data_IF_284123564549
#
_entry.id   IF_284123564549
#
_cell.length_a   1.000
_cell.length_b   1.000
_cell.length_c   1.000
_cell.angle_alpha   90.00
_cell.angle_beta   90.00
_cell.angle_gamma   90.00
#
_symmetry.space_group_name_H-M   'P 1'
#
loop_
_entity.id
_entity.type
_entity.pdbx_description
1 polymer ?
#
# COMPACT_ATOMS: atom_id res chain seq x y z
N UNK A 1 -10.29 -9.55 -9.49
CA UNK A 1 -9.25 -9.80 -8.72
C UNK A 1 -9.45 -8.29 -7.77
N UNK A 2 -9.67 -7.41 -7.98
CA UNK A 2 -9.82 -6.83 -6.44
C UNK A 2 -11.21 -7.55 -5.36
N UNK A 3 -12.01 -7.75 -5.88
CA UNK A 3 -12.85 -8.29 -5.35
C UNK A 3 -12.59 -9.35 -4.39
N UNK A 4 -11.97 -10.08 -5.38
CA UNK A 4 -11.37 -11.55 -5.56
C UNK A 4 -10.46 -11.48 -3.82
N UNK A 5 -9.30 -10.56 -3.94
CA UNK A 5 -8.33 -9.99 -2.99
C UNK A 5 -9.08 -9.57 -1.04
N UNK A 6 -10.14 -8.58 -1.47
CA UNK A 6 -11.15 -8.45 -0.20
C UNK A 6 -11.74 -9.56 -0.21
N UNK A 7 -12.54 -10.73 -0.77
CA UNK A 7 -13.26 -11.49 -0.13
C UNK A 7 -12.36 -12.97 0.30
N UNK A 8 -11.46 -13.06 -0.13
CA UNK A 8 -10.11 -13.81 0.67
C UNK A 8 -9.55 -13.24 1.86
N UNK A 9 -9.17 -11.92 1.89
CA UNK A 9 -9.25 -11.12 3.37
C UNK A 9 -10.19 -11.18 4.25
N UNK A 10 -10.97 -10.92 3.96
CA UNK A 10 -12.88 -10.99 5.16
C UNK A 10 -12.42 -12.25 5.40
N UNK A 11 -12.70 -14.00 4.51
CA UNK A 11 -12.85 -15.09 4.88
C UNK A 11 -11.60 -15.33 5.78
N UNK A 12 -9.96 -14.74 5.74
CA UNK A 12 -9.43 -15.09 6.49
C UNK A 12 -9.73 -14.51 7.98
N UNK A 13 -10.16 -13.24 7.81
CA UNK A 13 -10.33 -12.24 9.12
C UNK A 13 -8.31 -12.07 9.51
N UNK A 14 -8.70 -11.40 11.04
CA UNK A 14 -7.97 -11.35 11.35
C UNK A 14 -7.00 -9.87 11.20
N UNK A 15 -7.82 -9.17 10.63
CA UNK A 15 -7.17 -7.30 10.25
C UNK A 15 -6.73 -7.20 12.13
N UNK A 16 -5.89 -6.97 11.99
CA UNK A 16 -4.86 -6.76 13.12
C UNK A 16 -4.03 -5.93 12.95
N UNK A 17 -3.15 -4.34 13.71
CA UNK A 17 -1.93 -3.56 13.59
C UNK A 17 -0.75 -4.69 13.75
N UNK A 18 0.16 -4.15 13.21
CA UNK A 18 1.30 -4.94 13.92
C UNK A 18 1.84 -4.30 15.05
N UNK A 19 2.85 -5.33 15.83
CA UNK A 19 2.72 -4.72 17.02
C UNK A 19 4.11 -3.87 17.20
N UNK A 20 4.21 -2.68 17.71
CA UNK A 20 4.75 -1.97 17.74
C UNK A 20 5.37 -0.81 16.67
N UNK A 21 4.26 -0.74 16.08
CA UNK A 21 4.21 -0.06 14.55
C UNK A 21 3.66 1.51 15.34
N UNK A 22 4.58 2.09 14.92
CA UNK A 22 4.28 4.11 15.15
C UNK A 22 3.06 3.99 14.65
N UNK A 23 2.24 3.79 13.18
CA UNK A 23 1.55 4.02 12.40
C UNK A 23 0.40 2.92 12.56
N UNK A 24 -0.49 1.98 13.61
CA UNK A 24 -1.00 1.24 13.61
C UNK A 24 -1.80 1.14 12.60
N UNK A 25 -2.41 -0.30 11.85
CA UNK A 25 -2.92 -0.37 10.18
C UNK A 25 -3.60 -1.30 10.68
N UNK A 26 -4.98 -1.64 10.52
CA UNK A 26 -5.73 -2.85 10.13
C UNK A 26 -4.94 -3.35 8.95
N UNK A 27 -4.58 -4.74 8.98
CA UNK A 27 -3.40 -4.95 7.92
C UNK A 27 -3.96 -6.72 7.73
N UNK A 28 -3.48 -7.34 6.60
CA UNK A 28 -2.97 -8.47 6.07
C UNK A 28 -1.87 -8.86 5.42
N UNK A 29 -1.21 -9.67 5.84
CA UNK A 29 0.20 -9.96 5.02
C UNK A 29 -0.24 -10.32 3.53
N UNK A 30 0.13 -10.78 2.40
CA UNK A 30 -0.13 -11.02 1.12
C UNK A 30 0.51 -12.36 1.15
N UNK A 31 1.72 -12.52 1.38
CA UNK A 31 2.33 -13.46 1.49
C UNK A 31 1.84 -14.73 2.30
N UNK A 32 1.07 -14.07 3.38
CA UNK A 32 0.84 -15.38 4.35
C UNK A 32 -0.65 -16.12 3.91
N UNK A 33 -1.22 -14.46 3.09
CA UNK A 33 -2.78 -15.07 2.79
C UNK A 33 -2.80 -15.99 1.38
N UNK A 34 -2.16 -15.18 0.11
CA UNK A 34 -2.09 -16.24 -0.70
C UNK A 34 -0.56 -16.19 -1.38
N UNK A 35 0.39 -16.57 -1.50
CA UNK A 35 1.71 -16.99 -1.58
C UNK A 35 1.94 -16.88 -3.11
N UNK A 36 1.35 -16.95 -4.08
CA UNK A 36 1.18 -17.65 -5.52
C UNK A 36 0.84 -16.05 -5.95
N UNK A 37 -0.15 -15.18 -5.26
CA UNK A 37 -0.05 -13.60 -6.07
C UNK A 37 1.26 -12.86 -5.57
N UNK A 38 1.72 -12.93 -4.19
CA UNK A 38 2.63 -12.21 -3.70
C UNK A 38 4.03 -12.65 -4.62
N UNK A 39 4.23 -13.88 -5.24
CA UNK A 39 5.28 -14.13 -6.35
C UNK A 39 4.56 -13.51 -7.54
N UNK A 40 4.13 -13.36 -8.02
CA UNK A 40 3.34 -13.12 -9.59
C UNK A 40 3.37 -11.67 -9.31
N UNK A 41 3.21 -10.74 -8.11
CA UNK A 41 3.42 -9.19 -8.16
C UNK A 41 4.96 -9.32 -7.80
N UNK A 42 5.78 -10.03 -7.36
CA UNK A 42 7.16 -9.16 -7.44
C UNK A 42 7.72 -9.71 -8.72
N UNK A 43 7.07 -10.58 -9.79
CA UNK A 43 7.79 -11.18 -10.93
C UNK A 43 7.23 -10.19 -11.67
N UNK A 44 5.90 -9.65 -11.50
CA UNK A 44 5.50 -8.51 -12.57
C UNK A 44 6.20 -7.22 -11.93
N UNK A 45 6.57 -6.75 -11.14
CA UNK A 45 7.09 -5.46 -10.27
C UNK A 45 8.54 -5.67 -10.94
N UNK A 46 9.33 -6.87 -10.97
CA UNK A 46 10.69 -6.67 -11.59
C UNK A 46 10.76 -6.71 -13.16
N UNK A 47 9.61 -7.12 -13.75
CA UNK A 47 9.84 -7.38 -15.30
C UNK A 47 9.08 -6.05 -15.81
N UNK A 48 8.39 -5.36 -15.09
CA UNK A 48 7.25 -4.25 -16.19
C UNK A 48 7.66 -2.99 -15.33
N UNK A 49 7.97 -3.04 -14.23
CA UNK A 49 7.60 -1.84 -13.50
C UNK A 49 8.99 -1.29 -12.91
N UNK A 50 9.99 -2.04 -12.42
CA UNK A 50 11.49 -1.49 -12.37
C UNK A 50 11.89 -1.28 -13.04
N UNK A 51 12.10 -1.80 -14.50
CA UNK A 51 12.75 -0.70 -16.04
C UNK A 51 12.04 0.46 -16.08
N UNK A 52 10.73 0.69 -15.79
CA UNK A 52 10.46 2.13 -15.77
C UNK A 52 10.56 2.66 -14.89
N UNK A 53 10.72 2.48 -13.48
CA UNK A 53 11.44 3.73 -12.78
C UNK A 53 12.72 3.57 -12.53
N UNK A 54 13.65 3.07 -12.86
CA UNK A 54 15.20 3.22 -13.34
C UNK A 54 15.30 4.03 -14.56
N UNK A 55 14.53 4.51 -15.20
CA UNK A 55 14.54 5.33 -16.00
C UNK A 55 14.57 7.09 -15.21
N UNK A 56 13.31 7.12 -14.36
CA UNK A 56 13.59 7.77 -13.80
C UNK A 56 14.04 8.03 -12.59
N UNK A 57 14.35 7.33 -11.63
CA UNK A 57 15.32 7.07 -10.53
C UNK A 57 16.32 6.46 -10.43
N UNK A 58 17.47 6.43 -11.62
CA UNK A 58 18.67 5.56 -11.72
C UNK A 58 19.09 5.25 -10.10
N UNK A 59 19.06 5.65 -9.25
CA UNK A 59 19.96 5.11 -8.28
C UNK A 59 19.07 4.23 -7.42
N UNK A 60 17.59 3.90 -7.82
CA UNK A 60 16.59 3.17 -7.45
C UNK A 60 16.94 1.58 -8.26
N UNK A 61 18.06 0.91 -7.92
CA UNK A 61 18.66 -0.25 -8.17
C UNK A 61 17.50 -0.95 -7.34
N UNK A 62 17.04 -2.32 -7.42
CA UNK A 62 15.79 -3.05 -7.08
C UNK A 62 16.34 -3.44 -6.50
N UNK A 63 15.43 -3.29 -5.31
CA UNK A 63 15.62 -4.06 -3.29
C UNK A 63 14.82 -4.83 -3.21
N UNK A 64 14.36 -4.95 -4.00
CA UNK A 64 13.01 -6.17 -3.78
C UNK A 64 12.03 -5.83 -3.36
N UNK A 65 10.82 -6.72 -3.49
CA UNK A 65 9.67 -6.37 -1.93
C UNK A 65 9.93 -6.63 -0.68
N UNK A 66 9.70 -5.49 0.42
CA UNK A 66 10.19 -6.11 1.81
C UNK A 66 8.59 -6.52 2.42
N UNK A 67 7.80 -5.53 1.88
CA UNK A 67 6.32 -6.15 2.47
C UNK A 67 5.19 -5.56 1.28
N UNK A 68 4.11 -6.60 1.58
CA UNK A 68 3.16 -6.84 0.24
C UNK A 68 1.92 -6.91 1.44
N UNK A 69 1.05 -6.09 1.45
CA UNK A 69 -0.13 -6.24 2.61
C UNK A 69 -1.23 -5.65 2.02
N UNK A 70 -2.68 -6.04 2.59
CA UNK A 70 -3.80 -6.27 2.39
C UNK A 70 -4.44 -4.38 3.55
N UNK A 71 -4.88 -3.41 3.59
CA UNK A 71 -5.36 -2.89 4.44
C UNK A 71 -6.62 -2.41 4.35
N UNK A 72 -7.15 -2.46 5.75
CA UNK A 72 -9.05 -1.74 5.52
C UNK A 72 -8.94 -1.02 6.62
N UNK A 73 -9.96 0.36 6.23
CA UNK A 73 -10.24 0.96 7.09
C UNK A 73 -11.93 1.38 7.47
N UNK A 74 -12.46 1.20 8.93
CA UNK A 74 -13.47 1.46 8.58
C UNK A 74 -14.57 2.57 9.86
N UNK A 75 -15.60 2.37 9.69
CA UNK A 75 -16.01 3.23 10.64
C UNK A 75 -15.87 2.52 12.56
N UNK A 76 -15.79 1.49 12.63
CA UNK A 76 -15.56 0.58 14.08
C UNK A 76 -14.49 0.20 14.37
N UNK A 77 -13.31 0.58 13.30
CA UNK A 77 -11.96 0.40 14.14
C UNK A 77 -11.01 1.29 13.46
N UNK A 78 -10.48 1.02 12.38
CA UNK A 78 -9.34 2.20 12.11
C UNK A 78 -10.11 3.43 10.61
N UNK A 79 -10.22 4.81 10.97
CA UNK A 79 -10.79 5.43 9.92
C UNK A 79 -9.86 6.26 9.52
N UNK A 80 -8.68 6.35 10.08
CA UNK A 80 -7.38 7.01 8.85
C UNK A 80 -6.19 6.64 9.45
N UNK A 81 -4.92 7.36 8.90
CA UNK A 81 -3.44 6.87 8.92
C UNK A 81 -3.19 8.61 9.27
N UNK A 82 -2.28 8.99 10.39
CA UNK A 82 -1.74 10.08 10.53
C UNK A 82 -0.72 10.57 9.22
N UNK A 83 -0.41 11.45 9.18
CA UNK A 83 0.90 11.98 8.47
C UNK A 83 2.01 11.30 8.69
N UNK A 84 2.66 10.38 7.43
CA UNK A 84 3.97 9.92 7.93
C UNK A 84 4.98 9.48 5.92
N UNK A 85 5.92 8.84 6.68
CA UNK A 85 6.87 8.91 5.49
C UNK A 85 6.96 7.49 5.81
N UNK A 86 7.38 6.52 4.63
CA UNK A 86 7.27 5.37 4.45
C UNK A 86 8.91 4.59 5.28
N UNK A 87 8.90 3.34 5.73
CA UNK A 87 10.07 2.74 5.91
C UNK A 87 10.56 2.23 4.47
N UNK A 88 10.65 2.50 3.80
CA UNK A 88 10.57 2.14 1.80
C UNK A 88 11.42 3.07 0.93
N UNK A 89 12.04 2.13 -0.20
CA UNK A 89 12.77 3.08 -0.93
C UNK A 89 11.35 3.93 -2.11
N UNK A 90 10.38 2.75 -2.66
CA UNK A 90 9.39 3.01 -3.38
C UNK A 90 8.45 2.30 -2.20
N UNK A 91 7.37 3.00 -2.32
CA UNK A 91 5.73 2.77 -1.79
C UNK A 91 5.09 2.62 -2.89
N UNK A 92 4.09 1.55 -2.92
CA UNK A 92 3.06 1.61 -3.85
C UNK A 92 1.78 1.38 -3.23
N UNK A 93 0.80 1.89 -3.60
CA UNK A 93 -0.77 1.14 -3.10
C UNK A 93 -2.15 1.14 -4.74
N UNK A 94 -2.83 0.47 -3.96
CA UNK A 94 -3.74 0.32 -4.99
C UNK A 94 -5.00 0.23 -4.39
N UNK A 95 -5.81 0.85 -4.63
CA UNK A 95 -7.72 1.42 -4.59
C UNK A 95 -7.51 -0.38 -4.59
N UNK A 96 -8.45 -1.05 -3.64
CA UNK A 96 -9.71 -2.30 -4.28
C UNK A 96 -10.89 -2.17 -3.86
N UNK A 97 -11.92 -1.14 -3.82
CA UNK A 97 -13.03 -0.84 -3.87
C UNK A 97 -13.12 1.04 -3.91
N UNK A 98 -14.40 1.34 -4.62
CA UNK A 98 -14.34 2.75 -4.64
C UNK A 98 -15.93 3.07 -4.01
N UNK A 99 -16.73 2.12 -2.85
CA UNK A 99 -18.19 1.96 -2.92
C UNK A 99 -17.33 2.44 -1.15
N UNK A 100 -16.97 3.81 -0.55
CA UNK A 100 -16.72 4.46 0.06
C UNK A 100 -16.80 5.73 0.26
N UNK A 101 -16.45 6.85 0.99
CA UNK A 101 -16.57 7.99 0.66
C UNK A 101 -15.21 8.80 2.03
N UNK A 102 -14.30 10.07 2.07
CA UNK A 102 -13.21 9.85 2.48
C UNK A 102 -12.35 9.17 2.37
N UNK A 103 -11.33 8.93 3.17
CA UNK A 103 -10.42 8.24 3.38
C UNK A 103 -9.35 8.48 2.35
N UNK A 104 -8.99 9.48 1.35
CA UNK A 104 -8.28 9.36 0.30
C UNK A 104 -6.86 9.33 0.97
N UNK A 105 -5.90 8.80 0.06
CA UNK A 105 -4.53 8.94 0.50
C UNK A 105 -4.09 10.27 -0.39
N UNK A 106 -3.79 11.45 0.65
CA UNK A 106 -3.53 12.41 0.42
C UNK A 106 -1.94 12.82 0.02
N UNK A 107 -1.14 13.35 -0.29
CA UNK A 107 0.11 14.18 -0.26
C UNK A 107 -0.05 15.61 -0.31
N UNK A 108 0.58 16.32 0.84
CA UNK A 108 0.39 17.56 1.13
C UNK A 108 1.04 18.39 0.48
N UNK A 109 2.60 17.68 0.41
CA UNK A 109 3.58 18.22 -0.28
C UNK A 109 3.70 18.52 -2.02
N UNK A 110 2.60 17.41 -2.44
CA UNK A 110 2.32 17.89 -3.96
C UNK A 110 1.38 17.85 -4.43
N UNK A 111 0.17 18.15 -3.38
CA UNK A 111 -0.59 18.55 -3.20
C UNK A 111 -1.33 17.89 -4.35
N UNK A 112 -1.43 16.45 -3.85
CA UNK A 112 -2.13 15.85 -4.66
C UNK A 112 -2.79 14.34 -3.34
N UNK A 113 -3.79 13.70 -4.34
CA UNK A 113 -4.66 12.75 -3.50
C UNK A 113 -4.95 11.66 -4.79
N UNK A 114 -5.44 11.18 -4.01
CA UNK A 114 -5.36 9.57 -5.02
C UNK A 114 -7.48 9.45 -5.23
N UNK A 115 -7.97 10.57 -5.22
CA UNK A 115 -9.34 10.71 -5.71
C UNK A 115 -9.69 9.76 -6.65
N UNK A 116 -8.97 10.64 -7.68
CA UNK A 116 -9.79 9.87 -8.92
C UNK A 116 -8.82 8.77 -9.96
N UNK A 117 -7.90 8.28 -9.01
CA UNK A 117 -7.27 6.78 -9.45
C UNK A 117 -8.00 6.27 -9.12
N UNK A 118 -8.07 5.72 -10.28
CA UNK A 118 -9.27 4.39 -10.32
C UNK A 118 -8.53 3.07 -9.61
N UNK A 119 -9.68 2.54 -9.50
CA UNK A 119 -9.43 0.93 -8.79
C UNK A 119 -8.43 0.23 -9.54
N UNK A 120 -7.90 -0.38 -8.64
CA UNK A 120 -6.48 -1.58 -9.50
C UNK A 120 -5.87 -1.00 -10.25
N UNK A 121 -5.61 0.56 -9.64
CA UNK A 121 -4.48 0.88 -10.40
C UNK A 121 -3.55 1.11 -9.50
N UNK A 122 -2.03 0.69 -9.65
CA UNK A 122 -1.33 1.27 -8.62
C UNK A 122 -0.45 2.78 -8.53
N UNK A 123 -0.57 3.47 -7.32
CA UNK A 123 0.23 4.50 -7.33
C UNK A 123 1.70 4.38 -6.60
N UNK A 124 2.57 5.07 -7.33
CA UNK A 124 3.92 4.78 -7.11
C UNK A 124 4.71 5.99 -6.41
N UNK A 125 5.04 5.70 -5.12
CA UNK A 125 6.08 7.34 -4.78
C UNK A 125 7.39 6.90 -3.66
N UNK A 126 8.33 7.88 -3.95
CA UNK A 126 9.43 7.58 -3.07
C UNK A 126 8.96 7.65 -1.94
N UNK A 127 9.17 6.38 -0.62
CA UNK A 127 8.79 5.94 0.22
C UNK A 127 9.29 6.71 1.31
N UNK A 128 10.35 7.36 1.32
CA UNK A 128 11.27 8.07 2.58
C UNK A 128 11.23 9.69 1.73
N UNK A 129 10.94 10.19 3.31
CA UNK A 129 11.30 12.08 3.60
C UNK A 129 10.24 12.99 2.53
N UNK A 130 10.33 12.39 1.12
CA UNK A 130 10.05 13.82 0.05
C UNK A 130 8.21 13.87 -0.17
N UNK A 131 7.71 12.38 0.34
CA UNK A 131 6.46 12.11 0.08
C UNK A 131 6.02 11.69 1.60
N UNK A 132 5.68 12.41 2.47
CA UNK A 132 4.90 12.25 3.27
C UNK A 132 3.38 12.40 2.98
N UNK A 133 2.56 11.67 3.72
CA UNK A 133 0.87 11.26 3.08
C UNK A 133 0.36 10.95 4.15
N UNK A 134 -1.00 10.90 3.98
CA UNK A 134 -2.07 11.15 5.23
C UNK A 134 -3.34 9.84 4.65
N UNK A 135 -3.58 8.75 5.02
CA UNK A 135 -4.85 8.47 4.78
C UNK A 135 -6.08 9.33 6.02
N UNK A 136 -6.65 10.15 5.01
CA UNK A 136 -7.45 11.00 4.93
C UNK A 136 -8.84 10.50 6.29
N UNK A 137 -9.37 10.96 6.72
CA UNK A 137 -10.82 10.06 7.47
C UNK A 137 -11.52 9.13 6.71
N UNK A 138 -12.08 8.13 7.02
CA UNK A 138 -13.55 7.58 6.59
C UNK A 138 -14.50 8.17 6.66
N UNK A 139 -15.45 8.49 6.22
CA UNK A 139 -16.61 9.28 6.58
C UNK A 139 -17.73 8.28 5.99
N UNK A 140 -17.45 7.30 5.26
CA UNK A 140 -18.92 6.60 4.86
C UNK A 140 -17.87 4.86 4.61
N UNK A 141 -18.83 4.15 4.33
CA UNK A 141 -18.41 2.91 4.38
C UNK A 141 -17.07 2.33 5.01
N UNK A 142 -16.70 1.03 3.89
CA UNK A 142 -15.08 0.54 4.35
C UNK A 142 -14.55 0.51 2.83
N UNK A 143 -12.84 1.06 3.73
CA UNK A 143 -12.00 1.23 2.56
C UNK A 143 -11.22 -0.23 2.41
N UNK A 144 -10.75 -0.88 1.31
CA UNK A 144 -9.56 -1.69 1.60
C UNK A 144 -8.80 -1.30 0.36
N UNK A 145 -7.00 -1.41 0.35
CA UNK A 145 -6.16 -1.14 -0.26
C UNK A 145 -5.18 -1.87 -0.22
N UNK A 146 -4.26 -1.99 -1.42
CA UNK A 146 -2.73 -2.90 -1.00
C UNK A 146 -1.97 -2.02 -0.95
N UNK A 147 -0.79 -2.08 -0.01
CA UNK A 147 0.11 -1.51 0.05
C UNK A 147 1.27 -2.32 -0.31
N UNK A 148 2.49 -1.60 -0.82
CA UNK A 148 3.66 -2.63 -1.00
C UNK A 148 4.68 -1.29 -0.57
N UNK A 149 5.61 -2.07 -0.14
CA UNK A 149 6.99 -1.27 0.55
C UNK A 149 8.07 -2.68 0.01
N UNK A 150 9.27 -1.33 -0.76
CA UNK A 150 10.14 -2.48 -1.16
C UNK A 150 11.74 -1.85 0.35
N UNK A 151 12.45 -3.11 -0.01
CA UNK A 151 13.73 -2.79 0.51
C UNK A 151 14.16 -1.61 0.49
N UNK A 152 14.72 -0.96 1.77
CA UNK A 152 15.41 0.12 1.69
C UNK A 152 16.57 0.55 1.24
N UNK A 153 17.19 -0.69 1.46
CA UNK A 153 18.77 -1.28 0.73
C UNK A 153 19.32 -2.66 1.25
N UNK A 154 20.72 -3.03 0.63
CA UNK A 154 20.75 -4.54 0.68
C UNK A 154 21.14 -4.88 1.95
N UNK A 155 21.03 -4.09 3.05
CA UNK A 155 21.25 -4.83 4.72
C UNK A 155 19.61 -5.06 5.04
N UNK A 156 18.62 -4.75 4.41
CA UNK A 156 17.20 -5.02 4.92
C UNK A 156 16.67 -6.61 4.67
N UNK A 157 17.56 -7.24 5.10
CA UNK A 157 18.04 -8.88 4.89
C UNK A 157 16.95 -9.82 6.00
#
# INVERSE_FOLDING_TARGET
MCDDIIGACDDKGGWEPRPDDAYPAQEIRINELCPSLYKEMEKNLTKHIWPQLEAYWPPMSMYGIRDFFAMRYSLDTQKELAIHNDASMVSGSVKLNDNYQGAELSFPRQHFTNRHVPRGVMLLWPGQVTHPHICETLEEGVKYSLTLWTKRFTQDT
#
